data_IF_892669722876
#
_entry.id   IF_892669722876
#
_cell.length_a   1.000
_cell.length_b   1.000
_cell.length_c   1.000
_cell.angle_alpha   90.00
_cell.angle_beta   90.00
_cell.angle_gamma   90.00
#
_symmetry.space_group_name_H-M   'P 1'
#
loop_
_entity.id
_entity.type
_entity.pdbx_description
1 polymer ?
#
# COMPACT_ATOMS: atom_id res chain seq x y z
N UNK A 1 -10.03 16.65 7.93
CA UNK A 1 -10.33 16.30 6.27
C UNK A 1 -8.62 16.24 5.61
N UNK A 2 -8.02 15.04 5.28
CA UNK A 2 -7.05 14.84 5.28
C UNK A 2 -6.79 15.35 3.90
N UNK A 3 -5.44 15.17 3.32
CA UNK A 3 -5.08 15.83 2.12
C UNK A 3 -5.43 14.93 1.10
N UNK A 4 -6.07 13.78 1.09
CA UNK A 4 -5.95 12.68 0.10
C UNK A 4 -4.47 11.82 0.06
N UNK A 5 -3.13 12.84 0.01
CA UNK A 5 -2.16 12.91 -0.36
C UNK A 5 -1.34 11.49 1.00
N UNK A 6 -0.18 11.21 0.52
CA UNK A 6 0.21 10.26 1.51
C UNK A 6 1.25 11.49 2.63
N UNK A 7 1.15 11.49 3.87
CA UNK A 7 2.26 12.39 4.92
C UNK A 7 3.78 12.08 4.43
N UNK A 8 4.23 13.34 4.73
CA UNK A 8 5.81 12.81 4.07
C UNK A 8 6.31 12.63 5.71
N UNK A 9 7.76 12.14 5.74
CA UNK A 9 8.65 12.36 6.59
C UNK A 9 8.97 10.63 6.85
N UNK A 10 9.71 10.76 7.64
CA UNK A 10 9.78 9.28 8.48
C UNK A 10 8.58 8.57 8.98
N UNK A 11 8.65 7.60 8.65
CA UNK A 11 7.55 6.54 8.60
C UNK A 11 8.35 5.14 9.44
N UNK A 12 7.76 3.90 9.66
CA UNK A 12 8.24 2.59 10.02
C UNK A 12 7.08 1.11 9.63
N UNK A 13 7.90 0.60 8.54
CA UNK A 13 6.65 -0.51 8.66
C UNK A 13 6.06 -1.38 9.83
N UNK A 14 4.91 -1.01 10.16
CA UNK A 14 4.18 -1.63 11.60
C UNK A 14 3.67 -2.90 11.71
N UNK A 15 3.50 -3.15 10.41
CA UNK A 15 2.61 -4.58 10.42
C UNK A 15 3.10 -5.02 8.21
N UNK A 16 2.94 -6.10 8.11
CA UNK A 16 3.17 -6.21 6.60
C UNK A 16 2.28 -7.67 6.45
N UNK A 17 1.92 -7.85 4.86
CA UNK A 17 0.88 -8.70 4.98
C UNK A 17 1.20 -9.40 3.40
N UNK A 18 0.67 -10.72 3.29
CA UNK A 18 0.82 -11.45 2.00
C UNK A 18 2.13 -12.59 1.84
N UNK A 19 2.39 -12.62 2.82
CA UNK A 19 4.07 -13.70 2.88
C UNK A 19 2.78 -14.51 2.52
N UNK A 20 4.03 -15.21 1.27
CA UNK A 20 3.84 -16.58 0.70
C UNK A 20 2.33 -16.66 -0.26
N UNK A 21 1.78 -15.43 -0.51
CA UNK A 21 0.59 -15.75 -1.24
C UNK A 21 0.91 -15.81 -3.17
N UNK A 22 0.08 -16.15 -3.51
CA UNK A 22 0.48 -16.02 -5.23
C UNK A 22 0.95 -14.09 -5.70
N UNK A 23 1.71 -13.95 -6.58
CA UNK A 23 1.18 -12.60 -7.30
C UNK A 23 0.23 -12.11 -7.83
N UNK A 24 -0.21 -10.68 -7.79
CA UNK A 24 -1.83 -11.14 -8.07
C UNK A 24 -2.86 -10.92 -6.95
N UNK A 25 -2.59 -11.60 -5.52
CA UNK A 25 -3.26 -11.83 -4.70
C UNK A 25 -4.06 -10.90 -4.19
N UNK A 26 -5.65 -10.84 -4.31
CA UNK A 26 -6.26 -9.52 -4.10
C UNK A 26 -6.37 -9.47 -2.60
N UNK A 27 -6.09 -8.43 -1.77
CA UNK A 27 -6.08 -7.93 -0.53
C UNK A 27 -7.30 -7.17 -0.37
N UNK A 28 -8.16 -7.63 0.61
CA UNK A 28 -9.41 -6.98 1.23
C UNK A 28 -9.38 -7.20 2.81
N UNK A 29 -9.17 -5.80 2.81
CA UNK A 29 -9.27 -5.55 4.43
C UNK A 29 -7.69 -5.94 4.97
N UNK A 30 -7.15 -5.82 4.72
CA UNK A 30 -5.72 -6.60 4.46
C UNK A 30 -5.76 -8.58 4.83
N UNK A 31 -6.51 -9.12 4.26
CA UNK A 31 -6.33 -10.48 4.46
C UNK A 31 -6.92 -11.10 2.94
N UNK A 32 -6.24 -11.88 2.25
CA UNK A 32 -6.66 -12.18 1.17
C UNK A 32 -8.08 -12.96 0.86
N UNK A 33 -8.25 -12.00 -0.03
CA UNK A 33 -9.73 -12.73 -0.74
C UNK A 33 -10.12 -14.24 -1.01
N UNK A 34 -9.01 -14.59 -1.25
CA UNK A 34 -9.07 -16.02 -2.44
C UNK A 34 -9.00 -16.13 -4.08
N UNK A 35 -9.25 -14.09 -4.63
CA UNK A 35 -8.95 -14.11 -6.19
C UNK A 35 -7.59 -13.89 -6.06
N UNK A 36 -7.17 -14.06 -7.03
CA UNK A 36 -5.88 -13.76 -7.68
C UNK A 36 -6.29 -12.56 -8.81
N UNK A 37 -6.09 -11.43 -9.15
CA UNK A 37 -6.48 -10.76 -10.44
C UNK A 37 -5.72 -10.82 -11.30
N UNK A 38 -6.39 -10.79 -11.73
CA UNK A 38 -5.98 -10.82 -14.05
C UNK A 38 -6.91 -10.06 -14.39
N UNK A 39 -6.93 -9.82 -16.05
CA UNK A 39 -6.92 -8.31 -16.69
C UNK A 39 -8.76 -8.72 -16.53
N UNK A 40 -9.48 -10.40 -16.85
CA UNK A 40 -11.06 -10.65 -16.71
C UNK A 40 -11.69 -9.91 -15.97
N UNK A 41 -11.31 -10.01 -14.60
CA UNK A 41 -11.54 -9.73 -13.23
C UNK A 41 -11.32 -7.99 -13.08
N UNK A 42 -10.58 -7.59 -13.70
CA UNK A 42 -10.42 -5.96 -13.40
C UNK A 42 -11.29 -5.34 -14.10
N UNK A 43 -11.62 -6.45 -15.43
CA UNK A 43 -12.45 -5.62 -16.35
C UNK A 43 -14.17 -5.53 -16.34
N UNK A 44 -14.19 -6.94 -15.27
CA UNK A 44 -15.61 -7.32 -14.53
C UNK A 44 -15.40 -6.26 -13.37
N UNK A 45 -14.95 -5.57 -12.73
CA UNK A 45 -15.22 -4.72 -11.25
C UNK A 45 -13.96 -3.10 -11.85
N UNK A 46 -14.32 -2.64 -12.65
CA UNK A 46 -13.51 -1.52 -13.27
C UNK A 46 -13.52 -0.42 -11.98
N UNK A 47 -14.37 -0.50 -11.45
CA UNK A 47 -14.04 0.73 -9.98
C UNK A 47 -13.50 0.25 -8.82
N UNK A 48 -13.36 -1.26 -8.74
CA UNK A 48 -12.70 -1.96 -7.67
C UNK A 48 -11.32 -1.12 -7.03
N UNK A 49 -11.22 -0.76 -6.16
CA UNK A 49 -9.76 -0.29 -5.76
C UNK A 49 -8.94 -1.67 -5.03
N UNK A 50 -7.91 -2.02 -6.00
CA UNK A 50 -7.11 -3.05 -6.04
C UNK A 50 -5.59 -2.88 -5.06
N UNK A 51 -5.91 -3.83 -4.20
CA UNK A 51 -4.86 -3.91 -3.40
C UNK A 51 -4.35 -5.45 -3.40
N UNK A 52 -2.91 -5.24 -4.65
CA UNK A 52 -2.78 -6.38 -4.80
C UNK A 52 -1.38 -6.97 -4.00
N UNK A 53 -0.70 -8.65 -4.00
CA UNK A 53 0.42 -9.23 -3.95
C UNK A 53 0.71 -8.89 -2.28
N UNK A 54 1.19 -7.79 -2.00
CA UNK A 54 1.54 -7.21 -0.65
C UNK A 54 1.11 -5.94 -0.20
N UNK A 55 0.79 -6.44 1.35
CA UNK A 55 0.68 -4.71 1.79
C UNK A 55 2.18 -4.57 2.72
N UNK A 56 2.61 -3.06 2.90
CA UNK A 56 3.26 -2.98 3.70
C UNK A 56 2.82 -1.53 4.55
N UNK A 57 2.48 -1.93 6.06
CA UNK A 57 1.40 -0.56 6.46
C UNK A 57 2.27 -0.01 7.24
N UNK A 58 2.61 1.33 6.79
CA UNK A 58 3.09 2.55 7.31
C UNK A 58 2.54 3.04 8.75
N UNK A 59 3.46 3.22 9.92
CA UNK A 59 3.21 4.44 10.77
C UNK A 59 3.80 5.69 10.71
N UNK A 60 3.74 6.64 10.77
CA UNK A 60 4.19 8.16 11.22
C UNK A 60 5.24 7.86 12.68
N UNK A 61 6.42 8.76 12.26
CA UNK A 61 7.39 8.57 13.41
C UNK A 61 7.48 10.11 13.78
N UNK A 62 6.55 11.12 12.89
CA UNK A 62 6.83 12.66 13.65
C UNK A 62 5.64 13.41 13.91
N UNK A 63 5.27 13.54 15.37
CA UNK A 63 3.93 14.22 15.55
C UNK A 63 3.98 15.54 14.75
N UNK A 64 2.81 15.23 14.45
CA UNK A 64 1.93 16.56 13.73
C UNK A 64 2.44 16.81 12.59
N UNK A 65 2.95 15.92 11.59
CA UNK A 65 3.46 15.71 10.03
C UNK A 65 2.80 14.25 10.10
N UNK A 66 2.83 13.20 10.43
CA UNK A 66 2.58 11.86 10.08
C UNK A 66 2.17 10.89 10.69
N UNK A 67 2.38 11.41 12.47
CA UNK A 67 1.83 11.02 13.85
C UNK A 67 0.87 11.74 14.48
N UNK A 68 -0.25 11.23 14.76
CA UNK A 68 -1.56 11.82 15.60
C UNK A 68 -2.04 12.45 14.25
N UNK A 69 -3.38 13.13 15.58
CA UNK A 69 -4.16 13.96 14.43
C UNK A 69 -4.66 13.58 13.06
N UNK A 70 -5.46 14.35 12.26
CA UNK A 70 -5.72 13.93 10.48
C UNK A 70 -4.77 13.69 9.49
N UNK A 71 -3.19 13.37 10.43
CA UNK A 71 -2.15 13.67 9.54
C UNK A 71 -1.80 12.10 9.55
N UNK A 72 -2.23 11.42 10.49
CA UNK A 72 -1.74 9.77 11.30
C UNK A 72 -1.79 8.72 10.12
N UNK A 73 -0.49 8.46 9.44
CA UNK A 73 0.08 7.62 8.59
C UNK A 73 -0.92 6.09 8.84
N UNK A 74 -0.95 5.81 10.18
CA UNK A 74 -1.02 4.41 10.54
C UNK A 74 -2.36 4.07 10.71
N UNK A 75 -3.18 5.52 11.21
CA UNK A 75 -4.76 5.54 11.59
C UNK A 75 -5.36 5.58 9.72
N UNK A 76 -4.96 6.36 9.19
CA UNK A 76 -5.02 6.67 7.85
C UNK A 76 -4.93 5.40 6.56
N UNK A 77 -4.24 4.24 7.18
CA UNK A 77 -4.49 3.26 6.63
C UNK A 77 -3.20 3.06 5.24
N UNK A 78 -2.08 4.10 5.49
CA UNK A 78 -1.15 4.23 3.98
C UNK A 78 -0.25 3.36 4.17
N UNK A 79 -0.38 2.50 3.02
CA UNK A 79 0.33 1.24 2.99
C UNK A 79 1.27 1.62 1.40
N UNK A 80 2.21 0.55 1.30
CA UNK A 80 2.79 0.52 0.17
C UNK A 80 2.22 -1.17 -0.56
N UNK A 81 1.82 -1.18 -1.59
CA UNK A 81 1.03 -2.29 -2.15
C UNK A 81 0.98 -2.30 -3.74
N UNK A 82 0.75 -3.43 -4.27
CA UNK A 82 0.48 -4.01 -5.69
C UNK A 82 -0.35 -3.36 -6.40
N UNK A 83 -0.72 -3.24 -7.66
CA UNK A 83 -1.24 -2.56 -7.79
C UNK A 83 -1.93 -3.06 -9.56
N UNK A 84 -3.20 -3.25 -10.24
CA UNK A 84 -2.83 -3.56 -12.10
C UNK A 84 -2.00 -3.07 -12.62
N UNK A 85 -1.54 -3.33 -13.56
CA UNK A 85 -0.71 -2.89 -14.59
C UNK A 85 -0.96 -1.63 -15.63
N UNK A 86 -2.30 -1.38 -15.71
CA UNK A 86 -2.68 -0.30 -16.48
C UNK A 86 -2.65 0.81 -15.56
N UNK A 87 -2.77 0.65 -13.95
CA UNK A 87 -2.76 1.87 -13.10
C UNK A 87 -1.62 2.76 -13.43
N UNK A 88 -1.44 4.08 -13.23
CA UNK A 88 0.10 4.77 -14.01
C UNK A 88 0.50 4.31 -12.48
N UNK A 89 1.95 4.93 -12.70
CA UNK A 89 2.74 4.57 -11.66
C UNK A 89 3.42 6.15 -11.48
N UNK A 90 3.53 6.63 -10.25
CA UNK A 90 4.50 7.97 -10.16
C UNK A 90 2.85 9.10 -10.11
N UNK A 91 1.89 9.11 -10.40
CA UNK A 91 0.64 9.74 -10.29
C UNK A 91 -0.47 9.68 -8.97
N UNK A 92 -0.23 10.61 -8.43
CA UNK A 92 -1.69 10.88 -7.09
C UNK A 92 -2.96 10.40 -7.57
N UNK A 93 -2.80 9.05 -7.30
CA UNK A 93 -4.17 8.04 -8.47
C UNK A 93 -4.62 7.23 -6.83
N UNK A 94 -4.53 7.34 -6.00
CA UNK A 94 -5.11 6.84 -4.67
C UNK A 94 -5.51 7.55 -3.31
N UNK A 95 -6.18 6.73 -2.33
CA UNK A 95 -6.47 7.73 -1.71
C UNK A 95 -5.48 7.58 -0.44
N UNK A 96 -4.26 7.99 -0.60
CA UNK A 96 -3.37 7.98 -0.15
C UNK A 96 -2.37 7.06 0.21
N UNK A 97 -2.68 5.84 -0.36
CA UNK A 97 -2.19 4.66 -0.20
C UNK A 97 -0.66 4.61 -1.83
N UNK A 98 0.69 3.97 -1.32
CA UNK A 98 1.93 4.57 -2.50
C UNK A 98 1.64 2.62 -3.28
N UNK A 99 1.21 2.96 -4.47
CA UNK A 99 1.06 1.81 -5.74
C UNK A 99 2.54 1.51 -6.06
N UNK A 100 2.96 0.53 -6.38
CA UNK A 100 4.24 -0.31 -6.88
C UNK A 100 3.53 -1.04 -8.14
N UNK A 101 4.46 -1.91 -8.61
CA UNK A 101 4.04 -3.20 -9.96
C UNK A 101 4.47 -4.27 -8.55
N UNK A 102 3.55 -5.41 -9.19
CA UNK A 102 3.53 -6.27 -7.95
C UNK A 102 5.08 -7.38 -8.37
N UNK A 103 5.32 -7.56 -9.18
CA UNK A 103 7.19 -8.00 -8.85
C UNK A 103 7.96 -7.26 -7.61
N UNK A 104 7.74 -6.06 -7.77
CA UNK A 104 8.44 -5.03 -7.69
C UNK A 104 7.97 -4.60 -5.71
N UNK A 105 6.79 -4.84 -5.56
CA UNK A 105 6.56 -4.91 -4.20
C UNK A 105 6.93 -6.15 -3.57
N UNK A 106 6.37 -7.35 -4.21
CA UNK A 106 7.06 -8.62 -3.94
C UNK A 106 8.71 -8.36 -3.74
N UNK A 107 9.10 -8.23 -4.36
CA UNK A 107 11.24 -8.05 -3.92
C UNK A 107 11.41 -7.01 -2.57
N UNK A 108 10.24 -6.19 -2.42
CA UNK A 108 10.42 -5.33 -1.41
C UNK A 108 10.09 -5.88 -0.07
N UNK A 109 8.74 -6.55 -0.43
CA UNK A 109 8.40 -7.02 1.04
C UNK A 109 9.16 -7.98 1.24
N UNK A 110 10.05 -8.92 0.27
CA UNK A 110 10.95 -10.32 1.00
C UNK A 110 12.16 -9.64 1.29
N UNK A 111 12.67 -8.52 1.61
CA UNK A 111 13.82 -7.64 1.56
C UNK A 111 13.46 -6.89 3.23
N UNK A 112 12.10 -6.92 3.32
CA UNK A 112 12.14 -5.75 4.74
C UNK A 112 10.63 -6.57 5.68
N UNK A 113 11.79 -5.87 6.96
CA UNK A 113 10.85 -6.55 8.30
C UNK A 113 9.73 -5.32 8.76
N UNK A 114 9.33 -5.95 9.64
CA UNK A 114 8.56 -4.84 10.67
C UNK A 114 9.64 -3.93 11.24
N UNK A 115 9.07 -3.13 11.33
CA UNK A 115 10.60 -2.25 12.43
C UNK A 115 11.18 -1.12 11.12
N UNK A 116 11.23 -2.06 9.70
CA UNK A 116 11.95 -0.92 8.79
C UNK A 116 11.88 0.35 9.04
N UNK A 117 12.51 1.30 8.83
CA UNK A 117 12.17 2.69 8.73
C UNK A 117 11.74 3.08 7.29
N UNK A 118 11.28 4.17 6.81
CA UNK A 118 10.65 4.19 5.27
C UNK A 118 10.71 5.90 5.28
N UNK A 119 11.30 6.13 4.48
CA UNK A 119 11.46 7.93 4.48
C UNK A 119 10.78 8.38 3.18
N UNK A 120 9.39 9.48 3.21
CA UNK A 120 9.11 9.63 2.29
C UNK A 120 9.28 11.10 1.64
N UNK A 121 9.73 11.48 1.11
CA UNK A 121 10.41 12.66 0.00
C UNK A 121 9.32 12.86 -0.56
N UNK A 122 10.03 14.08 -1.71
CA UNK A 122 9.80 14.84 -3.01
C UNK A 122 10.45 13.94 -3.86
#
# INVERSE_FOLDING_TARGET
MGSGATPRGVHVVRARFGAGLPPGAVLLGRKFSGEVFDAELGARFPERDWVLSRILWLGGMEPGRNLGGDVDSFRRFIYIHGTPDYEPMGTPASHGCIRMRNDAVIRLFDQVSVGTRVTITD
#
